data_IF_700242105651
#
_entry.id   IF_700242105651
#
_cell.length_a   1.000
_cell.length_b   1.000
_cell.length_c   1.000
_cell.angle_alpha   90.00
_cell.angle_beta   90.00
_cell.angle_gamma   90.00
#
_symmetry.space_group_name_H-M   'P 1'
#
loop_
_entity.id
_entity.type
_entity.pdbx_description
1 polymer ?
#
# COMPACT_ATOMS: atom_id res chain seq x y z
N UNK A 1 -3.14 -5.82 -0.47
CA UNK A 1 -3.18 -4.57 -1.54
C UNK A 1 -2.42 -3.27 -0.50
N UNK A 2 -1.71 -2.90 -1.33
CA UNK A 2 -1.19 -1.20 -0.83
C UNK A 2 -2.52 -0.32 -0.65
N UNK A 3 -3.52 -0.52 -1.12
CA UNK A 3 -4.79 0.49 -1.53
C UNK A 3 -5.37 0.49 -0.09
N UNK A 4 -5.70 1.81 0.52
CA UNK A 4 -6.57 1.66 1.72
C UNK A 4 -8.00 1.20 1.08
N UNK A 5 -8.93 1.13 2.19
CA UNK A 5 -9.83 0.54 2.01
C UNK A 5 -11.21 1.39 1.06
N UNK A 6 -10.65 2.88 1.06
CA UNK A 6 -11.50 3.85 0.48
C UNK A 6 -11.20 3.83 -1.51
N UNK A 7 -10.19 3.21 -1.50
CA UNK A 7 -9.40 3.42 -3.32
C UNK A 7 -9.67 1.70 -4.09
N UNK A 8 -10.10 0.87 -3.37
CA UNK A 8 -10.62 -0.38 -3.49
C UNK A 8 -12.00 -0.38 -4.92
N UNK A 9 -11.33 -0.56 -6.08
CA UNK A 9 -12.26 -0.57 -7.28
C UNK A 9 -13.62 -1.60 -6.19
N UNK A 10 -14.94 -1.11 -7.26
CA UNK A 10 -16.00 -2.05 -6.68
C UNK A 10 -15.90 -3.34 -7.85
N UNK A 11 -15.47 -3.77 -8.87
CA UNK A 11 -15.50 -4.82 -9.10
C UNK A 11 -14.34 -5.75 -8.60
N UNK A 12 -13.24 -4.91 -8.07
CA UNK A 12 -12.69 -5.85 -6.52
C UNK A 12 -13.42 -6.34 -5.67
N UNK A 13 -14.05 -5.37 -5.12
CA UNK A 13 -15.35 -5.57 -3.86
C UNK A 13 -16.03 -6.63 -4.14
N UNK A 14 -16.63 -7.01 -5.14
CA UNK A 14 -17.24 -7.64 -5.66
C UNK A 14 -16.95 -9.22 -6.04
N UNK A 15 -15.55 -9.21 -5.83
CA UNK A 15 -15.07 -10.83 -6.34
C UNK A 15 -15.13 -11.50 -4.93
N UNK A 16 -15.80 -12.57 -4.86
CA UNK A 16 -16.22 -13.27 -3.63
C UNK A 16 -14.60 -13.88 -2.87
N UNK A 17 -13.84 -12.81 -2.29
CA UNK A 17 -12.83 -12.70 -1.51
C UNK A 17 -13.03 -13.29 0.08
N UNK A 18 -12.67 -14.11 0.53
CA UNK A 18 -13.10 -14.52 2.35
C UNK A 18 -11.99 -13.46 2.99
N UNK A 19 -11.53 -12.40 2.44
CA UNK A 19 -11.55 -11.15 3.50
C UNK A 19 -10.31 -10.20 2.64
N UNK A 20 -9.71 -9.09 3.18
CA UNK A 20 -8.72 -7.89 2.50
C UNK A 20 -7.83 -7.62 3.92
N UNK A 21 -6.65 -7.54 2.82
CA UNK A 21 -5.68 -6.69 3.32
C UNK A 21 -5.54 -5.61 2.91
N UNK A 22 -5.75 -4.60 3.04
CA UNK A 22 -5.76 -3.13 2.99
C UNK A 22 -4.69 -2.31 3.52
N UNK A 23 -4.13 -1.19 2.84
CA UNK A 23 -3.15 -0.18 3.43
C UNK A 23 -1.64 -0.85 3.89
N UNK A 24 -1.85 -1.91 3.21
CA UNK A 24 -0.05 -2.82 3.72
C UNK A 24 -0.21 -3.27 4.79
N UNK A 25 -1.57 -4.26 5.83
CA UNK A 25 -1.83 -4.39 6.57
C UNK A 25 -2.23 -3.38 7.84
N UNK A 26 -2.30 -2.42 7.86
CA UNK A 26 -2.86 -1.71 8.43
C UNK A 26 -5.00 -1.64 8.10
N UNK A 27 -5.05 -2.37 7.90
CA UNK A 27 -6.76 -2.47 7.91
C UNK A 27 -6.82 -4.08 7.25
N UNK A 28 -7.58 -4.76 7.95
CA UNK A 28 -7.91 -6.11 7.82
C UNK A 28 -8.88 -6.56 7.97
N UNK A 29 -9.74 -7.11 7.08
CA UNK A 29 -10.96 -7.79 7.26
C UNK A 29 -11.21 -9.61 7.33
N UNK A 30 -12.20 -9.97 7.35
CA UNK A 30 -12.89 -11.34 6.93
C UNK A 30 -14.03 -11.34 6.89
N UNK A 31 -14.79 -11.72 5.79
CA UNK A 31 -15.94 -11.95 5.58
C UNK A 31 -16.66 -10.24 5.77
N UNK A 32 -17.85 -10.43 6.76
CA UNK A 32 -18.14 -9.05 7.14
C UNK A 32 -17.50 -8.52 8.20
N UNK A 33 -16.70 -8.83 8.92
CA UNK A 33 -15.82 -8.52 10.12
C UNK A 33 -14.73 -7.66 9.93
N UNK A 34 -14.18 -6.30 10.43
CA UNK A 34 -13.18 -5.90 10.98
C UNK A 34 -12.32 -6.62 11.90
N UNK A 35 -11.06 -7.46 11.51
CA UNK A 35 -10.31 -8.12 12.31
C UNK A 35 -9.20 -7.15 12.78
N UNK A 36 -8.70 -6.27 12.58
CA UNK A 36 -7.36 -4.78 12.54
C UNK A 36 -8.11 -3.87 11.65
N UNK A 37 -8.06 -2.87 12.55
CA UNK A 37 -7.74 -1.31 12.03
C UNK A 37 -6.34 -0.52 12.78
N UNK A 38 -5.62 0.06 11.82
CA UNK A 38 -4.92 0.91 12.50
C UNK A 38 -4.75 2.22 11.62
N UNK A 39 -4.72 3.22 12.33
CA UNK A 39 -5.08 4.86 12.26
C UNK A 39 -3.22 5.47 13.02
N UNK A 40 -2.54 6.38 12.21
CA UNK A 40 -1.65 6.96 12.67
C UNK A 40 -2.72 7.80 13.54
N UNK A 41 -1.48 7.54 14.81
CA UNK A 41 -1.96 8.43 16.00
C UNK A 41 -2.19 10.00 15.59
N UNK A 42 -2.64 10.62 16.35
CA UNK A 42 -3.16 11.98 16.10
C UNK A 42 -2.28 12.79 16.24
N UNK A 43 -1.54 12.96 17.10
CA UNK A 43 -0.17 13.96 17.18
C UNK A 43 1.02 13.34 16.40
N UNK A 44 1.20 11.93 16.16
CA UNK A 44 2.40 11.77 14.73
C UNK A 44 2.02 12.05 13.68
N UNK A 45 0.47 12.29 13.12
CA UNK A 45 -0.24 12.95 12.03
C UNK A 45 -0.44 14.21 11.35
N UNK A 46 -0.36 14.67 12.81
CA UNK A 46 -0.09 16.42 12.50
C UNK A 46 1.75 16.63 12.32
N UNK A 47 2.25 16.10 13.03
CA UNK A 47 3.76 16.40 12.74
C UNK A 47 4.27 15.35 11.55
N UNK A 48 3.43 14.55 10.75
CA UNK A 48 3.55 14.41 9.64
C UNK A 48 3.11 15.53 8.52
N UNK A 49 2.06 16.14 8.59
CA UNK A 49 1.19 17.11 8.14
C UNK A 49 2.12 18.28 7.66
N UNK A 50 2.77 18.61 9.10
CA UNK A 50 3.52 20.06 9.33
C UNK A 50 4.68 19.92 8.46
N UNK A 51 5.71 18.31 8.52
CA UNK A 51 6.76 18.55 7.85
C UNK A 51 6.91 18.16 6.27
N UNK A 52 5.60 17.68 5.79
CA UNK A 52 4.86 17.45 4.00
C UNK A 52 5.47 18.79 3.62
N UNK A 53 4.76 19.86 4.66
CA UNK A 53 4.43 21.07 4.07
C UNK A 53 5.88 21.94 4.19
N UNK A 54 6.73 21.47 4.86
CA UNK A 54 7.98 22.02 5.56
C UNK A 54 9.04 21.68 4.70
N UNK A 55 9.00 20.85 4.09
CA UNK A 55 9.83 19.79 3.03
C UNK A 55 9.11 20.22 1.69
N UNK A 56 8.11 20.33 1.33
CA UNK A 56 7.61 20.74 0.31
C UNK A 56 7.52 19.41 -0.58
N UNK A 57 7.17 18.57 -0.16
CA UNK A 57 6.39 17.19 -0.39
C UNK A 57 4.97 17.22 -1.10
N UNK A 58 4.86 16.74 -2.24
CA UNK A 58 3.42 16.45 -3.02
C UNK A 58 2.87 14.77 -2.07
N UNK A 59 1.86 14.47 -1.65
CA UNK A 59 1.26 13.56 -0.94
C UNK A 59 0.00 13.44 -0.97
N UNK A 60 -0.16 11.93 -0.78
CA UNK A 60 -1.69 11.38 -0.82
C UNK A 60 -2.38 11.36 0.97
N UNK A 61 -2.68 11.64 1.70
CA UNK A 61 -3.10 10.68 2.33
C UNK A 61 -4.10 9.73 2.05
N UNK A 62 -4.14 8.35 3.03
CA UNK A 62 -4.71 7.46 2.39
C UNK A 62 -5.70 6.59 4.09
N UNK A 63 -6.72 6.19 4.10
CA UNK A 63 -7.56 5.94 4.75
C UNK A 63 -8.76 4.92 4.70
N UNK A 64 -9.49 4.24 5.89
CA UNK A 64 -10.73 3.29 5.16
C UNK A 64 -11.86 4.42 4.97
N UNK A 65 -11.60 5.29 4.58
CA UNK A 65 -12.96 5.85 4.90
C UNK A 65 -12.78 7.13 3.68
N UNK A 66 -11.40 7.95 3.41
CA UNK A 66 -11.59 8.80 2.47
C UNK A 66 -10.10 8.92 2.08
N UNK A 67 -9.86 9.71 1.07
CA UNK A 67 -8.51 10.01 0.37
C UNK A 67 -8.45 11.37 0.23
N UNK A 68 -7.29 11.82 1.14
CA UNK A 68 -7.05 13.78 0.50
C UNK A 68 -5.72 13.60 -0.21
N UNK A 69 -5.84 14.44 -1.30
CA UNK A 69 -4.65 14.64 -1.85
C UNK A 69 -4.39 15.98 -1.64
N UNK A 70 -3.36 16.36 -1.44
CA UNK A 70 -2.65 17.71 -1.76
C UNK A 70 -2.85 18.91 -2.84
N UNK A 71 -3.67 19.67 -2.44
CA UNK A 71 -4.23 20.61 -3.37
C UNK A 71 -3.06 21.25 -4.90
N UNK A 72 -1.75 21.17 -4.32
CA UNK A 72 -0.69 20.84 -5.21
C UNK A 72 -0.48 20.39 -6.12
N UNK A 73 -0.39 20.77 -7.64
CA UNK A 73 -0.70 19.95 -8.24
C UNK A 73 0.92 19.91 -9.52
N UNK A 74 1.45 18.93 -9.27
CA UNK A 74 2.78 18.70 -9.70
C UNK A 74 2.83 17.56 -11.10
N UNK A 75 3.39 17.54 -12.08
CA UNK A 75 3.62 16.45 -13.31
C UNK A 75 4.92 15.68 -12.27
N UNK A 76 3.79 14.73 -11.65
CA UNK A 76 4.20 13.67 -10.88
C UNK A 76 3.86 12.55 -10.83
N UNK A 77 4.07 11.38 -10.16
CA UNK A 77 2.47 10.05 -10.16
C UNK A 77 1.64 10.12 -9.43
N UNK A 78 1.87 11.47 -8.43
CA UNK A 78 0.90 11.45 -7.71
C UNK A 78 -0.40 12.50 -8.55
N UNK A 79 -0.03 13.18 -8.97
CA UNK A 79 -0.34 14.10 -10.47
C UNK A 79 -1.74 13.34 -10.95
N UNK A 80 -0.71 12.54 -11.70
CA UNK A 80 -1.31 11.57 -13.01
C UNK A 80 -2.57 10.93 -12.08
N UNK A 81 -2.07 10.13 -10.66
CA UNK A 81 -2.78 9.24 -10.49
C UNK A 81 -4.04 9.76 -9.75
N UNK A 82 -3.96 10.87 -9.34
CA UNK A 82 -4.98 12.03 -8.77
C UNK A 82 -6.26 12.44 -9.88
N UNK A 83 -5.80 12.71 -11.37
CA UNK A 83 -6.42 12.97 -12.66
C UNK A 83 -7.02 11.44 -12.79
N UNK A 84 -6.09 10.18 -12.55
CA UNK A 84 -7.31 8.95 -13.00
C UNK A 84 -8.39 8.46 -11.71
N UNK A 85 -7.85 9.03 -10.62
CA UNK A 85 -8.88 8.66 -9.37
C UNK A 85 -10.18 10.04 -9.21
N UNK A 86 -9.49 11.08 -9.60
CA UNK A 86 -10.85 12.42 -9.89
C UNK A 86 -12.85 11.64 -10.50
N UNK A 87 -13.45 11.45 -9.69
CA UNK A 87 -14.41 11.14 -9.80
C UNK A 87 -15.08 9.26 -10.30
N UNK A 88 -13.80 8.87 -10.19
CA UNK A 88 -14.21 7.27 -9.23
C UNK A 88 -14.18 7.23 -7.88
N UNK A 89 -13.24 7.66 -7.26
CA UNK A 89 -13.07 7.26 -5.75
C UNK A 89 -14.27 8.58 -5.31
N UNK A 90 -15.57 8.02 -4.44
CA UNK A 90 -16.74 8.86 -4.04
C UNK A 90 -15.88 9.77 -2.88
N UNK A 91 -14.71 9.35 -2.05
CA UNK A 91 -14.71 10.29 -0.94
C UNK A 91 -13.50 10.59 -1.14
N UNK A 92 -13.01 11.63 -2.34
CA UNK A 92 -11.74 11.75 -2.47
C UNK A 92 -11.86 13.78 -2.31
N UNK A 93 -10.59 13.78 -1.79
CA UNK A 93 -10.60 15.07 -1.07
C UNK A 93 -9.09 15.71 -1.84
N UNK A 94 -9.33 17.08 -1.46
CA UNK A 94 -8.09 17.90 -1.99
C UNK A 94 -8.13 19.03 -0.65
N UNK A 95 -6.59 19.16 -0.40
CA UNK A 95 -6.79 19.64 0.50
C UNK A 95 -5.68 20.76 0.50
N UNK A 96 -5.79 21.92 0.99
CA UNK A 96 -4.51 22.93 0.63
C UNK A 96 -3.52 22.84 1.85
N UNK A 97 -2.10 22.91 1.64
CA UNK A 97 -1.22 22.59 2.60
C UNK A 97 -1.42 23.23 3.80
N UNK A 98 -1.95 24.41 4.14
CA UNK A 98 -1.67 25.07 5.33
C UNK A 98 -3.22 24.91 6.12
N UNK A 99 -4.25 23.93 5.27
CA UNK A 99 -5.56 23.77 5.90
C UNK A 99 -5.06 22.16 6.28
N UNK A 100 -4.39 21.06 6.15
CA UNK A 100 -4.21 20.24 6.18
C UNK A 100 -3.36 19.87 7.31
N UNK A 101 -4.40 20.08 8.32
CA UNK A 101 -4.16 19.55 10.04
C UNK A 101 -5.57 19.38 10.10
N UNK A 102 -5.68 17.82 11.45
CA UNK A 102 -6.61 17.63 12.16
C UNK A 102 -7.02 16.33 11.19
N UNK A 103 -6.65 15.91 10.33
CA UNK A 103 -6.37 14.45 8.91
C UNK A 103 -6.30 13.15 10.39
N UNK A 104 -6.97 12.35 9.62
CA UNK A 104 -7.08 11.29 9.93
C UNK A 104 -6.13 10.12 8.88
N UNK A 105 -5.60 9.58 8.96
CA UNK A 105 -5.11 8.37 8.44
C UNK A 105 -4.40 7.39 8.33
N UNK A 106 -3.95 6.50 7.89
CA UNK A 106 -3.54 4.98 7.74
C UNK A 106 -2.36 4.92 7.57
N UNK A 107 -2.32 5.35 6.24
CA UNK A 107 -0.82 5.30 5.33
C UNK A 107 -1.38 6.20 4.61
N UNK A 108 0.36 6.67 3.31
CA UNK A 108 0.28 7.61 2.68
C UNK A 108 1.26 7.52 2.02
N UNK A 109 1.03 8.47 0.34
CA UNK A 109 2.26 8.35 -0.08
C UNK A 109 2.92 9.71 -0.22
N UNK A 110 4.42 9.89 -0.81
CA UNK A 110 5.25 10.94 -1.05
C UNK A 110 5.21 10.73 -2.18
N UNK A 111 5.33 12.23 -3.09
CA UNK A 111 6.33 12.52 -3.95
C UNK A 111 7.59 13.49 -4.20
N UNK A 112 8.83 13.76 -4.92
CA UNK A 112 9.63 14.37 -5.27
C UNK A 112 9.08 15.58 -5.83
N UNK A 113 8.92 16.90 -5.53
CA UNK A 113 8.46 18.15 -6.06
C UNK A 113 10.05 19.21 -6.20
N UNK A 114 10.03 19.74 -7.15
CA UNK A 114 11.13 20.74 -7.17
C UNK A 114 10.80 21.51 -6.51
N UNK A 115 12.08 21.42 -5.57
CA UNK A 115 12.67 22.26 -3.95
C UNK A 115 12.39 21.77 -2.99
N UNK A 116 11.82 20.16 -3.16
CA UNK A 116 11.43 19.11 -1.99
C UNK A 116 12.49 18.32 -1.28
N UNK A 117 12.81 18.34 -0.03
CA UNK A 117 13.76 17.90 0.91
C UNK A 117 13.00 16.80 1.64
N UNK A 118 13.37 15.96 0.61
CA UNK A 118 12.88 14.54 0.80
C UNK A 118 13.63 13.89 1.79
N UNK A 119 14.96 14.02 1.65
CA UNK A 119 15.90 13.03 2.45
C UNK A 119 16.32 14.00 3.93
N UNK A 120 15.20 14.50 4.76
CA UNK A 120 14.81 15.20 5.25
C UNK A 120 13.58 14.88 6.16
N UNK A 121 12.97 14.90 5.55
CA UNK A 121 11.74 13.90 5.66
C UNK A 121 11.71 12.69 6.07
N UNK A 122 12.34 11.78 5.28
CA UNK A 122 13.11 10.27 5.63
C UNK A 122 13.60 10.59 7.40
N UNK A 123 14.55 11.12 7.18
CA UNK A 123 15.34 11.38 8.53
C UNK A 123 14.44 11.68 9.41
N UNK A 124 13.47 12.68 9.80
CA UNK A 124 12.79 12.88 10.62
C UNK A 124 11.95 11.69 11.18
N UNK A 125 11.42 10.63 10.10
CA UNK A 125 10.23 9.31 10.97
C UNK A 125 10.71 8.27 10.58
N UNK A 126 12.56 8.20 10.70
CA UNK A 126 13.19 7.27 10.26
C UNK A 126 12.82 5.74 11.53
N UNK A 127 12.01 6.57 12.84
CA UNK A 127 11.92 5.34 13.49
C UNK A 127 10.30 5.11 14.02
N UNK A 128 9.68 6.01 13.36
CA UNK A 128 7.84 5.75 13.58
C UNK A 128 7.56 5.60 11.80
N UNK A 129 7.97 5.25 11.11
CA UNK A 129 7.63 5.05 9.73
C UNK A 129 8.36 3.73 8.67
N UNK A 130 7.99 3.35 7.86
CA UNK A 130 8.73 2.74 7.08
C UNK A 130 8.49 2.99 5.87
N UNK A 131 9.27 3.29 4.99
CA UNK A 131 9.61 4.01 4.06
C UNK A 131 9.56 2.90 2.34
N UNK A 132 8.61 2.39 1.86
CA UNK A 132 8.92 1.64 0.35
C UNK A 132 9.16 2.51 -0.48
N UNK A 133 10.12 2.56 -1.49
CA UNK A 133 10.65 3.46 -2.32
C UNK A 133 10.16 2.39 -3.65
N UNK A 134 9.39 3.04 -4.04
CA UNK A 134 8.54 2.87 -5.64
C UNK A 134 9.35 3.20 -6.89
N UNK A 135 10.44 3.77 -6.69
CA UNK A 135 11.45 4.51 -7.80
C UNK A 135 10.98 5.94 -8.43
N UNK A 136 11.91 6.60 -8.93
CA UNK A 136 11.58 8.15 -9.26
C UNK A 136 10.78 9.13 -8.30
N UNK A 137 11.88 8.95 -6.92
CA UNK A 137 10.90 9.96 -5.80
C UNK A 137 9.70 9.50 -5.33
N UNK A 138 9.52 8.54 -5.65
CA UNK A 138 7.83 8.42 -5.10
C UNK A 138 7.98 6.91 -4.06
N UNK A 139 7.56 7.61 -2.85
CA UNK A 139 7.58 6.41 -1.75
C UNK A 139 6.02 6.18 -1.22
N UNK A 140 5.98 4.46 -0.74
CA UNK A 140 4.36 4.53 0.22
C UNK A 140 4.95 4.07 1.53
N UNK A 141 4.05 5.06 2.17
CA UNK A 141 4.54 5.25 3.75
C UNK A 141 3.38 4.62 4.72
N UNK A 142 4.03 3.45 5.46
CA UNK A 142 3.57 2.95 6.20
C UNK A 142 3.96 3.34 7.93
N UNK A 143 2.99 2.93 9.00
CA UNK A 143 3.42 3.19 10.24
C UNK A 143 4.42 2.09 10.46
N UNK A 144 5.77 2.27 11.02
CA UNK A 144 6.75 1.32 11.46
C UNK A 144 6.01 0.15 12.00
N UNK A 145 6.46 -1.26 11.61
CA UNK A 145 5.77 -2.87 11.55
C UNK A 145 4.69 -3.41 10.58
N UNK A 146 4.62 -2.15 9.85
CA UNK A 146 3.35 -2.28 8.95
C UNK A 146 4.07 -3.17 7.79
N UNK A 147 3.58 -3.65 6.99
CA UNK A 147 3.33 -4.15 5.84
C UNK A 147 2.91 -5.45 5.20
N UNK A 148 2.40 -5.93 3.75
CA UNK A 148 1.99 -6.78 3.44
C UNK A 148 2.03 -8.31 4.00
N UNK A 149 3.59 -8.12 4.47
CA UNK A 149 3.61 -9.52 5.17
C UNK A 149 3.19 -9.72 6.57
N UNK A 150 3.28 -8.60 7.27
CA UNK A 150 2.38 -8.48 8.58
C UNK A 150 0.79 -8.73 8.97
N UNK A 151 0.44 -8.12 7.57
CA UNK A 151 -0.79 -8.20 7.39
C UNK A 151 -0.99 -10.08 7.25
N UNK A 152 -0.34 -10.49 6.02
CA UNK A 152 -0.53 -12.21 5.94
C UNK A 152 -0.23 -12.99 7.56
N UNK A 153 1.15 -12.68 8.16
CA UNK A 153 1.24 -12.91 9.62
C UNK A 153 0.04 -13.11 10.82
N UNK A 154 -0.71 -11.56 10.27
CA UNK A 154 -1.84 -11.51 11.39
C UNK A 154 -2.93 -12.65 11.05
N UNK A 155 -3.49 -12.59 9.88
CA UNK A 155 -4.15 -14.04 9.75
C UNK A 155 -3.57 -15.00 9.45
N UNK A 156 -2.44 -15.74 9.73
CA UNK A 156 -1.81 -16.96 10.00
C UNK A 156 -2.11 -17.23 11.58
N UNK A 157 -1.66 -16.28 12.20
CA UNK A 157 -1.81 -16.20 13.62
C UNK A 157 -3.48 -16.57 14.27
N UNK A 158 -4.15 -15.68 13.85
CA UNK A 158 -5.49 -15.68 13.99
C UNK A 158 -6.45 -17.15 13.34
N UNK A 159 -5.85 -17.64 12.44
CA UNK A 159 -6.82 -18.87 12.02
C UNK A 159 -5.73 -19.98 12.29
N UNK A 160 -4.78 -19.86 12.72
CA UNK A 160 -3.75 -21.40 13.18
C UNK A 160 -3.21 -21.71 11.79
N UNK A 161 -2.95 -20.99 10.91
CA UNK A 161 -2.31 -21.19 9.34
C UNK A 161 -0.76 -21.38 9.52
N UNK A 162 -0.56 -22.78 9.52
CA UNK A 162 1.26 -22.88 9.10
C UNK A 162 1.64 -21.72 7.96
N UNK A 163 2.77 -21.86 8.34
CA UNK A 163 3.96 -20.71 7.24
C UNK A 163 3.60 -21.68 5.97
N UNK A 164 4.15 -22.85 5.95
CA UNK A 164 4.41 -23.94 4.99
C UNK A 164 2.89 -23.83 4.23
N UNK A 165 1.57 -23.70 4.23
CA UNK A 165 0.46 -23.77 3.76
C UNK A 165 -0.32 -22.55 3.24
N UNK A 166 0.86 -21.32 3.13
CA UNK A 166 0.64 -20.05 2.90
C UNK A 166 1.30 -19.26 1.27
N UNK A 167 0.48 -19.18 0.34
CA UNK A 167 1.05 -18.64 -1.01
C UNK A 167 0.18 -16.86 -0.79
N UNK A 168 1.48 -16.86 -1.86
CA UNK A 168 1.95 -14.97 -2.09
C UNK A 168 2.46 -14.96 -3.37
N UNK A 169 1.08 -14.04 -3.94
CA UNK A 169 1.61 -13.28 -5.31
C UNK A 169 1.60 -12.48 -5.30
N UNK A 170 2.51 -11.67 -6.00
CA UNK A 170 2.88 -10.24 -6.24
C UNK A 170 3.78 -9.83 -7.69
N UNK A 171 3.84 -8.59 -7.82
CA UNK A 171 4.35 -7.57 -8.89
C UNK A 171 5.45 -6.55 -8.53
N UNK A 172 5.24 -6.41 -7.38
CA UNK A 172 5.65 -4.65 -7.12
C UNK A 172 6.69 -4.77 -5.39
N UNK A 173 7.30 -3.71 -5.47
CA UNK A 173 8.52 -3.84 -4.42
C UNK A 173 8.16 -3.96 -2.94
N UNK A 174 6.66 -3.42 -3.07
CA UNK A 174 5.50 -3.62 -1.67
C UNK A 174 5.65 -4.93 -1.48
N UNK A 175 5.45 -5.69 -2.12
CA UNK A 175 5.60 -7.17 -2.45
C UNK A 175 6.21 -8.15 -1.30
N UNK A 176 7.40 -7.58 -1.69
CA UNK A 176 8.61 -8.43 -1.49
C UNK A 176 8.89 -8.76 0.12
N UNK A 177 8.34 -7.90 0.85
CA UNK A 177 7.95 -8.43 2.55
C UNK A 177 7.26 -9.96 2.18
N UNK A 178 6.27 -9.46 1.73
CA UNK A 178 5.24 -11.08 2.08
C UNK A 178 5.89 -12.17 0.84
N UNK A 179 6.25 -12.18 -0.19
CA UNK A 179 6.89 -12.83 -1.06
C UNK A 179 7.83 -13.74 -0.32
N UNK A 180 9.03 -13.26 0.07
CA UNK A 180 9.48 -13.61 1.25
C UNK A 180 9.48 -14.42 2.13
N UNK A 181 8.10 -14.02 2.97
CA UNK A 181 7.34 -14.58 4.26
C UNK A 181 6.61 -15.60 4.11
N UNK A 182 5.80 -15.69 2.97
CA UNK A 182 4.68 -16.96 2.72
C UNK A 182 5.80 -18.35 2.39
N UNK A 183 4.88 -18.99 2.55
CA UNK A 183 5.61 -20.82 2.40
C UNK A 183 6.02 -21.02 0.91
N UNK A 184 5.21 -20.31 0.07
CA UNK A 184 5.13 -20.59 -1.43
C UNK A 184 5.09 -18.71 -1.95
N UNK A 185 6.44 -17.83 -1.95
CA UNK A 185 6.04 -16.74 -3.11
C UNK A 185 6.35 -16.86 -4.51
N UNK A 186 5.20 -16.35 -5.00
CA UNK A 186 5.01 -16.19 -6.76
C UNK A 186 5.91 -15.10 -7.65
N UNK A 187 6.42 -14.56 -8.16
CA UNK A 187 6.25 -12.86 -8.55
C UNK A 187 5.56 -13.67 -9.86
N UNK A 188 4.37 -12.13 -9.90
CA UNK A 188 3.95 -11.98 -11.77
C UNK A 188 5.01 -12.18 -12.85
N UNK A 189 4.92 -12.61 -13.97
CA UNK A 189 5.66 -12.22 -15.19
C UNK A 189 5.88 -10.54 -15.54
N UNK A 190 7.13 -10.59 -15.38
CA UNK A 190 7.41 -8.97 -16.37
C UNK A 190 7.68 -8.54 -14.60
N UNK A 191 7.91 -8.87 -13.82
CA UNK A 191 8.24 -7.70 -12.73
C UNK A 191 9.63 -7.45 -12.41
N UNK A 192 9.47 -6.79 -12.23
CA UNK A 192 11.34 -5.92 -11.63
C UNK A 192 12.17 -7.08 -11.04
N UNK A 193 13.52 -7.36 -10.90
CA UNK A 193 14.43 -8.27 -10.85
C UNK A 193 14.51 -8.59 -9.40
N UNK A 194 14.16 -7.27 -8.78
CA UNK A 194 14.33 -7.47 -7.21
C UNK A 194 13.05 -8.37 -6.20
N UNK A 195 11.52 -8.13 -7.27
CA UNK A 195 10.53 -9.08 -7.16
C UNK A 195 10.70 -10.78 -7.20
N UNK A 196 11.53 -11.03 -8.93
CA UNK A 196 11.88 -12.02 -9.17
C UNK A 196 12.43 -13.05 -8.20
N UNK A 197 13.52 -12.47 -7.86
CA UNK A 197 14.93 -12.55 -6.80
C UNK A 197 14.22 -13.13 -5.72
N UNK A 198 13.01 -12.47 -4.95
CA UNK A 198 12.30 -12.82 -3.74
C UNK A 198 11.24 -13.81 -3.84
N UNK A 199 11.06 -14.21 -4.70
CA UNK A 199 10.26 -15.37 -5.34
C UNK A 199 10.46 -16.71 -5.18
N UNK A 200 9.91 -17.07 -5.15
CA UNK A 200 10.61 -19.01 -5.30
C UNK A 200 10.29 -19.36 -6.88
N UNK A 201 9.29 -18.96 -7.76
CA UNK A 201 9.12 -19.13 -9.00
C UNK A 201 8.65 -17.80 -9.57
N UNK A 202 8.14 -17.83 -11.24
CA UNK A 202 7.89 -16.70 -12.24
C UNK A 202 6.68 -17.17 -12.44
N UNK A 203 5.50 -16.63 -12.71
CA UNK A 203 4.60 -16.63 -13.67
C UNK A 203 4.22 -16.26 -14.70
N UNK A 204 3.56 -16.41 -15.57
CA UNK A 204 3.27 -15.56 -16.75
C UNK A 204 3.07 -14.12 -16.19
N UNK A 205 2.83 -13.78 -17.54
CA UNK A 205 2.05 -11.83 -17.51
C UNK A 205 0.60 -12.00 -16.77
N UNK A 206 -0.03 -11.07 -16.51
CA UNK A 206 -0.95 -10.61 -16.12
C UNK A 206 -2.01 -11.07 -17.68
N UNK A 207 -1.20 -10.53 -18.95
CA UNK A 207 -1.77 -11.12 -20.22
C UNK A 207 -1.70 -12.06 -20.85
N UNK A 208 -1.31 -13.17 -20.24
CA UNK A 208 -1.06 -14.27 -20.49
C UNK A 208 -1.42 -15.12 -19.22
N UNK A 209 -2.54 -15.09 -18.57
CA UNK A 209 -3.24 -15.63 -17.92
C UNK A 209 -2.17 -15.91 -16.24
N UNK A 210 -1.62 -15.22 -15.78
CA UNK A 210 -0.47 -15.11 -14.94
C UNK A 210 -0.84 -16.13 -14.06
N UNK A 211 -1.65 -15.12 -13.47
CA UNK A 211 -2.62 -16.08 -11.86
C UNK A 211 -3.33 -17.09 -11.36
N UNK A 212 -4.04 -17.10 -13.24
CA UNK A 212 -4.72 -18.42 -13.35
C UNK A 212 -3.60 -19.73 -13.50
N UNK A 213 -2.56 -19.41 -14.60
CA UNK A 213 -1.71 -20.57 -14.77
C UNK A 213 -0.24 -20.74 -13.81
N UNK A 214 -0.69 -19.80 -12.24
CA UNK A 214 0.43 -19.85 -10.66
C UNK A 214 -0.59 -20.96 -10.25
N UNK A 215 -2.25 -20.76 -9.90
CA UNK A 215 -3.21 -21.87 -9.57
C UNK A 215 -3.22 -22.99 -10.07
N UNK A 216 -3.28 -23.12 -11.58
CA UNK A 216 -2.73 -24.56 -11.99
C UNK A 216 -1.58 -25.39 -11.65
N UNK A 217 -0.43 -24.19 -11.96
CA UNK A 217 0.70 -25.08 -11.44
C UNK A 217 0.84 -25.64 -9.52
N UNK A 218 0.06 -24.85 -8.66
CA UNK A 218 -0.09 -25.06 -7.46
C UNK A 218 -1.63 -26.42 -7.55
N UNK A 219 -1.90 -26.39 -8.52
CA UNK A 219 -3.10 -27.93 -8.02
C UNK A 219 -4.55 -27.28 -7.77
N UNK A 220 -4.46 -26.06 -7.39
CA UNK A 220 -5.44 -25.27 -7.08
C UNK A 220 -6.48 -24.99 -7.56
N UNK A 221 -6.63 -25.56 -8.99
CA UNK A 221 -8.00 -25.17 -10.18
C UNK A 221 -7.30 -26.01 -11.03
#
# INVERSE_FOLDING_TARGET
>A
TGRALAEIDEPILQLQMDGLVCGCGTYITYHDNVLAEHTIPFDLGNRILAALHDCNLEWILESTGAVYYSSKTYHSHIGDFKEEQMGVIPNLFLVAPQDAHDLTFDKFCICDTPGSDTERFLKMFEHDLTFIDRGNGFYEVVPMGYSKASGMQFLMDHFAIAKEDTIAIGDSTNDLPMLSYAGTGIAMGGSAASVLDAADFETDTILQDGLYNAFRYLQLV
#
